data_IF_541934923279
#
_entry.id   IF_541934923279
#
_cell.length_a   1.000
_cell.length_b   1.000
_cell.length_c   1.000
_cell.angle_alpha   90.00
_cell.angle_beta   90.00
_cell.angle_gamma   90.00
#
_symmetry.space_group_name_H-M   'P 1'
#
loop_
_entity.id
_entity.type
_entity.pdbx_description
1 polymer ?
#
# COMPACT_ATOMS: atom_id res chain seq x y z
N UNK A 1 -5.56 -14.06 -0.09
CA UNK A 1 -6.32 -13.15 -0.49
C UNK A 1 -7.92 -12.98 0.13
N UNK A 2 -8.65 -14.42 0.09
CA UNK A 2 -10.16 -14.63 0.44
C UNK A 2 -9.62 -14.90 2.09
N UNK A 3 -9.36 -15.15 2.69
CA UNK A 3 -8.92 -15.59 3.89
C UNK A 3 -8.82 -14.13 4.65
N UNK A 4 -7.82 -13.19 4.28
CA UNK A 4 -7.70 -11.73 4.40
C UNK A 4 -9.26 -10.88 4.36
N UNK A 5 -9.79 -10.75 3.12
CA UNK A 5 -11.20 -10.40 3.34
C UNK A 5 -12.16 -10.98 3.76
N UNK A 6 -12.26 -12.20 4.66
CA UNK A 6 -13.28 -12.63 5.45
C UNK A 6 -12.64 -12.86 6.81
N UNK A 7 -11.67 -12.35 7.53
CA UNK A 7 -11.17 -12.04 8.38
C UNK A 7 -11.04 -13.13 9.42
N UNK A 8 -10.22 -14.42 8.28
CA UNK A 8 -10.28 -15.57 9.10
C UNK A 8 -9.40 -15.14 9.71
N UNK A 9 -7.85 -15.14 9.58
CA UNK A 9 -6.47 -14.57 10.20
C UNK A 9 -6.72 -14.16 11.51
N UNK A 10 -7.80 -12.70 11.15
CA UNK A 10 -8.23 -12.29 12.33
C UNK A 10 -9.03 -12.60 13.34
N UNK A 11 -9.50 -13.74 12.96
CA UNK A 11 -10.72 -14.60 13.98
C UNK A 11 -9.80 -15.56 14.94
N UNK A 12 -9.13 -16.32 14.00
CA UNK A 12 -8.13 -17.50 14.75
C UNK A 12 -7.00 -16.86 15.67
N UNK A 13 -6.81 -15.66 15.75
CA UNK A 13 -5.47 -15.27 15.94
C UNK A 13 -6.16 -14.77 17.72
N UNK A 14 -7.34 -14.98 17.59
CA UNK A 14 -7.84 -14.54 18.82
C UNK A 14 -8.33 -15.85 20.25
N UNK A 15 -8.77 -16.96 19.06
CA UNK A 15 -9.32 -18.06 19.40
C UNK A 15 -9.04 -18.98 18.26
N UNK A 16 -8.68 -20.50 18.28
CA UNK A 16 -8.87 -21.81 17.16
C UNK A 16 -10.55 -21.67 17.26
N UNK A 17 -10.86 -22.01 16.03
CA UNK A 17 -12.59 -22.95 15.52
C UNK A 17 -12.13 -23.75 14.98
N UNK A 18 -13.27 -24.42 15.27
CA UNK A 18 -14.12 -25.43 14.15
C UNK A 18 -14.50 -24.95 12.65
N UNK A 19 -14.56 -25.40 11.94
CA UNK A 19 -15.02 -24.97 10.32
C UNK A 19 -16.35 -24.23 10.82
N UNK A 20 -17.28 -25.25 11.63
CA UNK A 20 -18.55 -24.79 11.96
C UNK A 20 -19.12 -23.39 12.65
N UNK A 21 -18.16 -23.18 13.93
CA UNK A 21 -17.96 -22.30 14.65
C UNK A 21 -17.39 -20.88 14.05
N UNK A 22 -16.76 -21.18 12.78
CA UNK A 22 -15.90 -19.51 12.34
C UNK A 22 -16.77 -19.24 11.37
N UNK A 23 -17.26 -20.41 10.37
CA UNK A 23 -18.54 -20.05 9.45
C UNK A 23 -19.98 -19.44 10.14
N UNK A 24 -20.27 -19.47 11.47
CA UNK A 24 -21.34 -19.03 12.16
C UNK A 24 -20.77 -17.54 12.66
N UNK A 25 -19.28 -17.50 13.05
CA UNK A 25 -18.83 -16.30 13.29
C UNK A 25 -18.59 -15.13 12.35
N UNK A 26 -18.23 -15.40 11.00
CA UNK A 26 -18.17 -14.82 9.91
C UNK A 26 -19.35 -14.43 9.17
N UNK A 27 -20.49 -15.30 9.80
CA UNK A 27 -21.79 -15.00 8.32
C UNK A 27 -21.81 -15.73 7.05
N UNK A 28 -21.04 -16.90 6.98
CA UNK A 28 -20.71 -17.06 5.68
C UNK A 28 -21.22 -18.76 5.80
N UNK A 29 -20.92 -19.14 4.60
CA UNK A 29 -21.10 -21.06 4.00
C UNK A 29 -20.36 -21.54 4.68
N UNK A 30 -20.17 -22.79 5.37
CA UNK A 30 -19.47 -23.50 6.31
C UNK A 30 -18.84 -24.41 5.37
N UNK A 31 -19.85 -25.26 4.46
CA UNK A 31 -19.15 -26.02 3.17
C UNK A 31 -18.05 -25.06 2.44
N UNK A 32 -17.90 -23.92 2.12
CA UNK A 32 -17.33 -23.45 1.19
C UNK A 32 -16.09 -22.94 2.14
N UNK A 33 -15.93 -21.91 2.99
CA UNK A 33 -15.03 -21.80 4.08
C UNK A 33 -14.37 -22.95 4.33
N UNK A 34 -14.73 -24.20 4.64
CA UNK A 34 -13.78 -25.58 4.79
C UNK A 34 -12.95 -26.13 3.40
N UNK A 35 -13.25 -25.54 3.18
CA UNK A 35 -12.98 -25.71 1.51
C UNK A 35 -11.70 -24.51 1.43
N UNK A 36 -12.05 -23.33 2.10
CA UNK A 36 -10.48 -22.51 1.54
C UNK A 36 -9.98 -23.07 3.10
N UNK A 37 -10.17 -22.90 3.81
CA UNK A 37 -9.19 -23.85 5.36
C UNK A 37 -8.79 -25.06 5.24
N UNK A 38 -8.81 -25.65 4.51
CA UNK A 38 -7.86 -26.92 3.52
C UNK A 38 -6.69 -26.24 2.90
N UNK A 39 -7.35 -25.48 1.50
CA UNK A 39 -6.37 -25.04 1.23
C UNK A 39 -5.45 -24.12 2.07
N UNK A 40 -5.61 -23.19 2.83
CA UNK A 40 -5.04 -22.49 3.62
C UNK A 40 -3.62 -23.99 4.58
N UNK A 41 -4.53 -24.28 5.30
CA UNK A 41 -3.78 -25.73 5.41
C UNK A 41 -2.89 -26.06 4.89
N UNK A 42 -3.12 -26.77 3.51
CA UNK A 42 -2.07 -27.01 2.84
C UNK A 42 -0.73 -26.25 2.16
N UNK A 43 -1.02 -24.76 2.16
CA UNK A 43 0.08 -24.10 2.19
C UNK A 43 0.74 -23.37 3.38
N UNK A 44 0.50 -23.99 4.93
CA UNK A 44 1.11 -23.41 5.46
C UNK A 44 1.04 -22.95 6.31
N UNK A 45 0.06 -21.65 6.30
CA UNK A 45 -0.86 -20.43 6.90
C UNK A 45 -1.74 -21.06 8.11
N UNK A 46 -2.13 -22.03 7.76
CA UNK A 46 -2.99 -22.36 9.22
C UNK A 46 -2.52 -23.77 9.56
N UNK A 47 -3.22 -24.55 10.99
CA UNK A 47 -2.95 -25.53 11.80
C UNK A 47 -3.83 -26.30 12.40
N UNK A 48 -4.09 -27.66 11.88
CA UNK A 48 -5.38 -28.33 11.84
C UNK A 48 -4.68 -29.28 13.32
N UNK A 49 -5.52 -29.38 14.24
CA UNK A 49 -5.58 -30.02 15.26
C UNK A 49 -6.62 -30.62 15.42
N UNK A 50 -6.57 -32.01 15.66
CA UNK A 50 -7.66 -32.76 16.23
C UNK A 50 -8.47 -32.69 17.66
N UNK A 51 -9.62 -32.14 17.62
CA UNK A 51 -9.87 -32.13 19.22
C UNK A 51 -10.49 -33.61 19.70
N UNK A 52 -9.44 -34.18 20.78
CA UNK A 52 -9.23 -35.46 21.46
C UNK A 52 -10.41 -35.57 22.56
N UNK A 53 -10.45 -34.33 22.89
CA UNK A 53 -11.38 -34.02 24.12
C UNK A 53 -12.86 -34.51 24.79
N UNK A 54 -13.92 -34.75 23.34
CA UNK A 54 -15.08 -34.86 22.91
C UNK A 54 -15.21 -36.69 22.63
N UNK A 55 -14.55 -37.26 22.86
CA UNK A 55 -14.77 -38.73 23.04
C UNK A 55 -14.60 -39.32 24.38
N UNK A 56 -15.61 -39.25 24.98
CA UNK A 56 -16.00 -40.61 26.13
C UNK A 56 -16.45 -41.52 25.46
N UNK A 57 -15.47 -42.49 25.63
CA UNK A 57 -15.93 -44.16 24.91
C UNK A 57 -17.56 -44.24 24.25
N UNK A 58 -16.91 -44.94 22.97
CA UNK A 58 -17.73 -45.67 22.45
C UNK A 58 -18.61 -45.37 21.37
N UNK A 59 -18.61 -43.84 20.92
CA UNK A 59 -19.36 -42.57 20.37
C UNK A 59 -18.22 -42.84 18.77
N UNK A 60 -18.41 -43.05 17.70
CA UNK A 60 -17.82 -42.76 16.20
C UNK A 60 -18.34 -41.01 16.19
N UNK A 61 -18.40 -39.89 17.18
CA UNK A 61 -18.21 -38.68 16.87
C UNK A 61 -16.72 -38.52 15.94
N UNK A 62 -16.89 -38.07 14.99
CA UNK A 62 -15.95 -37.26 14.32
C UNK A 62 -15.11 -36.85 15.15
N UNK A 63 -13.86 -36.81 15.35
CA UNK A 63 -13.12 -35.57 15.55
C UNK A 63 -12.98 -34.18 14.57
N UNK A 64 -13.69 -32.84 15.26
CA UNK A 64 -13.81 -32.07 14.47
C UNK A 64 -12.17 -31.46 14.20
N UNK A 65 -11.83 -31.20 13.17
CA UNK A 65 -10.48 -30.65 13.11
C UNK A 65 -10.98 -29.08 13.47
N UNK A 66 -10.03 -28.84 14.30
CA UNK A 66 -9.54 -26.88 14.89
C UNK A 66 -8.45 -26.63 14.30
N UNK A 67 -9.11 -25.55 13.62
CA UNK A 67 -7.59 -25.33 12.91
C UNK A 67 -7.16 -23.63 13.93
N UNK A 68 -5.90 -22.97 13.78
CA UNK A 68 -5.09 -22.46 14.69
C UNK A 68 -4.33 -21.35 13.01
N UNK A 69 -4.04 -20.23 13.72
CA UNK A 69 -3.44 -19.36 12.96
C UNK A 69 -1.84 -19.32 13.79
N UNK A 70 -0.46 -20.15 13.19
CA UNK A 70 0.57 -19.58 13.86
C UNK A 70 1.12 -17.97 14.13
N UNK A 71 1.89 -18.12 15.11
CA UNK A 71 2.14 -16.52 15.49
C UNK A 71 2.74 -15.50 14.59
N UNK A 72 3.57 -15.95 13.14
CA UNK A 72 4.00 -15.37 12.24
C UNK A 72 2.65 -15.01 11.65
N UNK A 73 1.83 -15.60 11.50
CA UNK A 73 0.59 -15.67 10.64
C UNK A 73 -0.34 -14.78 10.92
N UNK A 74 -0.24 -14.72 11.98
CA UNK A 74 -1.14 -13.73 13.13
C UNK A 74 -0.36 -12.54 13.11
N UNK A 75 0.70 -12.44 13.57
CA UNK A 75 1.25 -10.97 13.48
C UNK A 75 1.50 -10.56 11.95
N UNK A 76 1.39 -11.40 11.19
CA UNK A 76 1.43 -10.44 9.79
C UNK A 76 -0.16 -10.41 9.25
N UNK A 77 -1.09 -11.09 9.31
CA UNK A 77 -2.43 -11.77 7.90
C UNK A 77 -3.37 -11.19 8.97
N UNK A 78 -3.58 -10.89 10.91
CA UNK A 78 -4.31 -10.82 11.73
C UNK A 78 -4.81 -9.12 11.69
N UNK A 79 -5.57 -7.97 11.24
CA UNK A 79 -6.10 -7.30 11.20
C UNK A 79 -5.64 -6.31 12.56
N UNK A 80 -5.86 -7.08 13.57
CA UNK A 80 -5.57 -6.72 15.01
C UNK A 80 -4.10 -6.42 15.26
N UNK A 81 -3.50 -7.14 15.03
CA UNK A 81 -1.89 -7.03 14.88
C UNK A 81 -1.07 -5.43 14.53
N UNK A 82 -0.54 -4.98 14.97
CA UNK A 82 0.57 -4.09 14.29
C UNK A 82 1.87 -3.92 13.69
N UNK A 83 1.59 -5.60 13.53
CA UNK A 83 2.96 -5.49 12.57
C UNK A 83 1.87 -6.62 10.58
N UNK A 84 0.63 -6.06 10.62
CA UNK A 84 -0.40 -6.52 9.92
C UNK A 84 -0.21 -5.71 8.59
N UNK A 85 0.21 -7.00 7.51
CA UNK A 85 0.91 -6.37 6.54
C UNK A 85 -0.24 -6.80 5.72
N UNK A 86 -1.41 -7.04 5.42
CA UNK A 86 -2.70 -7.08 4.77
C UNK A 86 -3.77 -6.15 4.42
N UNK A 87 -2.83 -4.27 4.92
CA UNK A 87 -3.47 -3.36 4.33
C UNK A 87 -3.52 -3.42 2.49
N UNK A 88 -2.01 -4.27 2.42
CA UNK A 88 -1.63 -4.17 0.79
C UNK A 88 -2.31 -5.20 -0.03
N UNK A 89 -3.43 -5.67 0.37
CA UNK A 89 -4.15 -6.89 -0.52
C UNK A 89 -4.53 -6.14 -1.46
N UNK A 90 -5.28 -4.93 -2.15
CA UNK A 90 -5.40 -4.70 -3.20
C UNK A 90 -4.46 -4.29 -4.02
N UNK A 91 -3.36 -3.75 -3.94
CA UNK A 91 -2.28 -3.84 -4.39
C UNK A 91 -1.72 -5.36 -4.87
N UNK A 92 -2.19 -6.32 -3.87
CA UNK A 92 -1.55 -7.41 -4.90
C UNK A 92 -2.70 -7.95 -5.53
N UNK A 93 -4.29 -7.66 -5.29
CA UNK A 93 -5.04 -7.72 -6.46
C UNK A 93 -4.85 -7.69 -8.09
N UNK A 94 -4.44 -5.94 -7.34
CA UNK A 94 -4.35 -5.32 -8.84
C UNK A 94 -2.81 -6.12 -9.53
N UNK A 95 -1.93 -6.60 -8.97
CA UNK A 95 -0.58 -7.52 -9.36
C UNK A 95 -1.07 -8.81 -9.56
N UNK A 96 -2.27 -9.15 -9.35
CA UNK A 96 -2.83 -10.29 -9.52
C UNK A 96 -3.52 -10.10 -11.18
N UNK A 97 -4.22 -9.26 -11.30
CA UNK A 97 -5.33 -8.84 -12.21
C UNK A 97 -4.23 -8.52 -13.61
N UNK A 98 -2.93 -7.94 -13.22
CA UNK A 98 -1.95 -7.38 -14.26
C UNK A 98 -1.20 -8.19 -15.02
N UNK A 99 -1.03 -9.30 -13.74
CA UNK A 99 -0.01 -10.54 -14.50
C UNK A 99 -0.55 -11.12 -15.83
N UNK A 100 -1.88 -11.62 -15.32
CA UNK A 100 -2.60 -11.98 -16.17
C UNK A 100 -2.46 -11.14 -18.04
N UNK A 101 -1.94 -10.25 -17.83
CA UNK A 101 -1.61 -9.39 -19.74
C UNK A 101 -0.24 -9.27 -19.40
N UNK A 102 0.90 -9.82 -19.00
CA UNK A 102 1.93 -9.14 -18.88
C UNK A 102 2.87 -9.73 -20.30
N UNK A 103 2.07 -11.08 -20.12
CA UNK A 103 3.05 -11.49 -21.87
C UNK A 103 2.36 -10.81 -23.31
N UNK A 104 1.48 -10.02 -22.91
CA UNK A 104 1.32 -8.94 -23.43
C UNK A 104 1.64 -7.99 -23.84
N UNK A 105 2.10 -7.38 -22.33
CA UNK A 105 3.02 -5.87 -22.21
C UNK A 105 4.05 -6.28 -22.60
N UNK A 106 4.64 -7.24 -22.08
CA UNK A 106 6.10 -7.26 -22.71
C UNK A 106 6.29 -7.34 -23.99
N UNK A 107 5.72 -8.16 -25.24
CA UNK A 107 5.46 -8.21 -26.69
C UNK A 107 5.50 -7.11 -26.82
N UNK A 108 4.52 -6.00 -26.29
CA UNK A 108 4.45 -4.55 -26.66
C UNK A 108 5.07 -3.50 -26.53
N UNK A 109 5.70 -3.55 -25.68
CA UNK A 109 6.36 -2.95 -24.70
C UNK A 109 5.41 -1.74 -24.12
N UNK A 110 4.44 -1.59 -23.89
CA UNK A 110 3.01 -0.83 -23.32
C UNK A 110 2.09 -1.58 -22.06
N UNK A 111 2.05 -0.56 -21.59
CA UNK A 111 1.36 -1.42 -20.23
C UNK A 111 -0.17 -1.99 -20.98
N UNK A 112 -0.75 -2.69 -20.36
CA UNK A 112 -1.89 -3.69 -20.96
C UNK A 112 -2.96 -3.29 -19.59
N UNK A 113 -2.44 -1.87 -19.20
CA UNK A 113 -3.83 -1.87 -18.00
C UNK A 113 -3.53 -0.03 -18.25
N UNK A 114 -4.28 0.28 -19.46
CA UNK A 114 -4.75 1.34 -19.20
C UNK A 114 -5.30 2.09 -18.14
N UNK A 115 -6.18 0.87 -17.36
CA UNK A 115 -7.27 1.19 -16.50
C UNK A 115 -6.30 0.53 -15.11
N UNK A 116 -5.10 0.49 -14.85
CA UNK A 116 -4.29 1.35 -13.47
C UNK A 116 -4.64 2.09 -13.35
N UNK A 117 -4.69 3.73 -14.49
CA UNK A 117 -5.35 5.17 -13.68
C UNK A 117 -6.49 5.19 -14.20
N UNK A 118 -7.27 4.46 -15.37
CA UNK A 118 -8.23 4.57 -15.87
C UNK A 118 -9.69 3.94 -15.20
N UNK A 119 -9.92 4.43 -13.88
CA UNK A 119 -10.93 4.17 -13.13
C UNK A 119 -11.92 4.92 -13.81
N UNK A 120 -13.25 3.75 -14.31
CA UNK A 120 -14.19 4.39 -15.32
C UNK A 120 -15.76 4.70 -14.34
N UNK A 121 -15.44 4.57 -12.90
CA UNK A 121 -15.81 5.29 -11.58
C UNK A 121 -15.44 5.85 -10.81
N UNK A 122 -15.74 6.84 -10.30
CA UNK A 122 -15.61 7.63 -8.76
C UNK A 122 -14.93 6.69 -7.28
N UNK A 123 -16.12 5.78 -7.57
CA UNK A 123 -15.67 4.82 -6.44
C UNK A 123 -14.65 3.99 -6.29
N UNK A 124 -14.13 3.52 -7.22
CA UNK A 124 -13.08 2.66 -7.82
C UNK A 124 -11.84 3.47 -7.57
N UNK A 125 -11.64 4.54 -7.82
CA UNK A 125 -10.56 5.60 -7.53
C UNK A 125 -10.49 6.13 -6.04
N UNK A 126 -11.79 6.29 -5.70
CA UNK A 126 -11.77 6.04 -3.90
C UNK A 126 -11.30 5.66 -3.46
N UNK A 127 -11.65 4.27 -3.48
CA UNK A 127 -11.31 2.88 -2.79
C UNK A 127 -9.77 2.70 -3.18
N UNK A 128 -9.24 2.72 -4.12
CA UNK A 128 -7.63 2.54 -4.60
C UNK A 128 -6.93 3.88 -3.78
N UNK A 129 -7.51 5.17 -3.57
CA UNK A 129 -6.82 5.75 -2.86
C UNK A 129 -6.70 5.32 -1.27
N UNK A 130 -7.43 5.49 -0.91
CA UNK A 130 -7.82 5.29 0.41
C UNK A 130 -7.15 4.01 1.22
N UNK A 131 -6.63 3.12 -0.17
CA UNK A 131 -5.98 1.73 0.65
C UNK A 131 -4.49 2.13 0.37
N UNK A 132 -3.89 3.08 -0.58
CA UNK A 132 -2.76 3.84 -1.03
C UNK A 132 -2.16 4.72 0.46
N UNK A 133 -3.31 5.22 1.29
CA UNK A 133 -3.32 6.21 2.32
C UNK A 133 -2.87 5.86 3.79
N UNK A 134 -3.07 4.04 3.83
CA UNK A 134 -2.33 3.48 5.07
C UNK A 134 -0.86 3.31 4.46
N UNK A 135 -0.71 2.98 3.76
CA UNK A 135 0.91 2.38 3.60
C UNK A 135 1.38 3.99 3.44
N UNK A 136 0.90 5.02 2.71
CA UNK A 136 1.38 6.80 2.84
C UNK A 136 1.77 6.73 3.99
N UNK A 137 0.79 7.10 4.85
CA UNK A 137 1.21 7.17 6.76
C UNK A 137 1.95 6.50 7.10
N UNK A 138 1.78 5.13 6.79
CA UNK A 138 2.90 4.16 7.25
C UNK A 138 4.59 5.18 7.35
N UNK A 139 4.88 5.37 5.87
CA UNK A 139 5.95 6.08 5.26
C UNK A 139 5.95 7.27 6.50
N UNK A 140 5.07 8.27 6.09
CA UNK A 140 5.12 9.54 6.61
C UNK A 140 5.85 9.22 8.59
N UNK A 141 5.33 8.07 9.11
CA UNK A 141 5.49 8.26 10.47
C UNK A 141 6.95 7.74 10.95
N UNK A 142 7.57 6.67 9.90
CA UNK A 142 8.82 6.28 9.40
C UNK A 142 10.12 7.12 9.41
N UNK A 143 9.54 8.36 8.54
CA UNK A 143 10.23 9.56 8.27
C UNK A 143 10.45 10.02 9.49
N UNK A 144 9.23 10.66 10.32
CA UNK A 144 9.12 11.35 11.56
C UNK A 144 10.09 11.01 12.57
N UNK A 145 10.00 9.31 12.53
CA UNK A 145 10.65 7.97 13.68
C UNK A 145 12.44 8.35 13.17
N UNK A 146 12.88 8.23 11.96
CA UNK A 146 14.04 8.34 11.38
C UNK A 146 14.85 9.87 11.74
N UNK A 147 13.96 10.72 12.39
CA UNK A 147 14.83 12.30 11.99
C UNK A 147 14.88 12.69 10.61
N UNK A 148 14.62 12.29 9.67
CA UNK A 148 14.87 12.11 8.14
C UNK A 148 14.41 13.75 7.66
N UNK A 149 13.30 14.56 8.21
CA UNK A 149 13.31 15.64 8.15
C UNK A 149 13.51 16.77 9.10
N UNK A 150 13.95 16.23 10.03
CA UNK A 150 14.50 17.28 11.29
C UNK A 150 15.04 18.66 10.56
N UNK A 151 14.67 19.87 10.94
CA UNK A 151 15.01 21.03 10.54
C UNK A 151 14.53 21.65 9.07
N UNK A 152 13.74 20.71 8.64
CA UNK A 152 12.95 21.20 7.80
C UNK A 152 11.39 21.54 7.66
N UNK A 153 11.13 22.74 7.42
CA UNK A 153 9.89 23.31 7.72
C UNK A 153 8.91 23.53 6.60
N UNK A 154 9.52 23.48 5.30
CA UNK A 154 8.72 23.19 3.94
C UNK A 154 9.08 22.48 2.70
N UNK A 155 7.87 21.46 2.82
CA UNK A 155 8.65 19.59 2.25
C UNK A 155 7.64 19.86 0.79
N UNK A 156 7.50 19.77 -0.02
CA UNK A 156 7.14 18.97 -1.18
C UNK A 156 6.64 17.99 -1.38
N UNK A 157 5.43 17.27 -1.39
CA UNK A 157 5.18 15.63 -1.43
C UNK A 157 4.70 15.80 -3.04
N UNK A 158 6.01 15.54 -3.63
CA UNK A 158 5.35 15.23 -5.58
C UNK A 158 5.29 14.04 -5.83
N UNK A 159 3.77 13.88 -6.29
CA UNK A 159 3.32 12.88 -6.36
C UNK A 159 2.28 12.09 -5.24
N UNK A 160 2.29 13.49 -4.32
CA UNK A 160 1.69 13.08 -3.25
C UNK A 160 0.38 11.80 -2.93
N UNK A 161 -0.05 12.25 -4.00
CA UNK A 161 -1.69 11.32 -4.00
C UNK A 161 -2.89 11.67 -3.22
N UNK A 162 -3.11 10.89 -2.53
CA UNK A 162 -4.71 11.80 -1.25
C UNK A 162 -3.61 12.22 0.08
N UNK A 163 -2.32 12.59 0.11
CA UNK A 163 -1.42 13.05 0.66
C UNK A 163 -1.40 12.44 2.32
N UNK A 164 -1.82 11.29 2.18
CA UNK A 164 -1.51 10.54 3.73
C UNK A 164 -0.21 10.78 4.31
N UNK A 165 0.68 10.44 3.16
CA UNK A 165 2.34 10.56 3.79
C UNK A 165 2.38 12.18 4.27
N UNK A 166 2.33 13.39 4.13
CA UNK A 166 1.57 14.56 4.23
C UNK A 166 0.99 14.32 5.60
N UNK A 167 0.08 14.50 5.58
CA UNK A 167 -0.89 14.01 6.63
C UNK A 167 -0.06 13.53 7.33
N UNK A 168 0.64 12.39 8.07
CA UNK A 168 1.17 11.81 9.01
C UNK A 168 2.49 12.50 9.10
N UNK A 169 3.21 13.23 8.58
CA UNK A 169 4.35 13.86 8.78
C UNK A 169 3.66 15.52 9.26
N UNK A 170 2.83 16.29 8.97
CA UNK A 170 2.98 17.35 9.78
C UNK A 170 1.67 17.31 11.42
N UNK A 171 0.86 15.81 11.41
CA UNK A 171 0.60 15.52 12.49
C UNK A 171 1.12 15.43 13.53
N UNK A 172 2.68 15.13 13.38
CA UNK A 172 3.56 14.82 14.46
C UNK A 172 5.12 15.94 14.23
N UNK A 173 4.78 16.48 13.44
CA UNK A 173 6.00 17.79 13.22
C UNK A 173 5.01 19.26 13.02
N UNK A 174 5.93 20.38 12.86
CA UNK A 174 5.64 21.76 12.41
C UNK A 174 5.97 21.91 11.20
N UNK A 175 5.86 20.69 10.24
CA UNK A 175 6.68 20.52 9.22
C UNK A 175 5.32 21.43 8.09
N UNK A 176 5.43 22.25 7.43
CA UNK A 176 4.54 22.64 6.04
C UNK A 176 4.38 21.13 4.93
N UNK A 177 3.47 21.04 5.12
CA UNK A 177 3.52 19.77 3.86
C UNK A 177 2.61 20.58 2.66
N UNK A 178 3.32 20.17 1.55
CA UNK A 178 2.68 20.69 -0.09
C UNK A 178 2.39 19.78 -0.76
N UNK A 179 1.09 19.03 -0.94
CA UNK A 179 0.92 17.92 -1.87
C UNK A 179 0.90 18.62 -3.05
N UNK A 180 1.81 18.17 -3.69
CA UNK A 180 1.93 18.36 -5.50
C UNK A 180 1.50 17.58 -6.50
N UNK A 181 0.26 17.47 -6.94
CA UNK A 181 -0.56 16.35 -7.27
C UNK A 181 -1.01 16.94 -9.03
N UNK A 182 -1.50 15.71 -9.92
CA UNK A 182 -2.27 16.34 -11.49
C UNK A 182 -3.55 16.69 -10.54
N UNK A 183 -4.13 17.64 -11.84
CA UNK A 183 -5.38 18.39 -11.27
C UNK A 183 -6.66 17.33 -10.95
N UNK A 184 -6.58 16.22 -12.14
CA UNK A 184 -7.57 15.31 -11.59
C UNK A 184 -7.98 14.18 -10.78
N UNK A 185 -6.31 14.77 -9.42
CA UNK A 185 -6.38 13.95 -7.81
C UNK A 185 -6.64 15.04 -7.13
N UNK A 186 -6.70 16.25 -7.06
CA UNK A 186 -6.13 17.04 -5.98
C UNK A 186 -7.69 17.77 -4.93
N UNK A 187 -8.68 17.42 -5.83
CA UNK A 187 -9.89 17.05 -4.77
C UNK A 187 -10.08 16.24 -4.45
N UNK A 188 -9.19 14.60 -4.42
CA UNK A 188 -9.53 13.64 -3.80
C UNK A 188 -8.46 13.92 -2.63
N UNK A 189 -7.32 14.18 -2.68
CA UNK A 189 -6.61 14.57 -1.98
C UNK A 189 -6.70 15.92 -0.79
N UNK A 190 -7.55 17.17 -1.13
CA UNK A 190 -8.48 17.68 -0.38
C UNK A 190 -9.16 17.22 0.76
N UNK A 191 -9.98 16.90 -0.14
CA UNK A 191 -10.86 15.99 0.73
C UNK A 191 -10.71 15.00 2.20
N UNK A 192 -9.22 14.07 1.25
CA UNK A 192 -8.56 13.39 2.51
C UNK A 192 -8.33 14.26 3.47
N UNK A 193 -7.58 15.50 3.57
CA UNK A 193 -6.46 16.43 4.36
C UNK A 193 -7.92 17.02 5.07
N UNK A 194 -9.15 17.82 4.37
CA UNK A 194 -9.29 18.86 5.12
C UNK A 194 -10.19 18.70 6.48
N UNK A 195 -10.44 16.61 6.77
CA UNK A 195 -10.86 16.77 7.99
C UNK A 195 -10.01 16.87 8.91
N UNK A 196 -8.41 16.69 8.74
CA UNK A 196 -7.52 17.40 9.58
C UNK A 196 -7.27 18.67 9.69
N UNK A 197 -6.56 18.48 11.29
CA UNK A 197 -6.26 20.07 11.56
C UNK A 197 -4.92 20.79 11.47
N UNK A 198 -4.73 20.17 10.19
CA UNK A 198 -2.63 19.89 9.82
C UNK A 198 -2.44 21.01 9.02
N UNK A 199 -1.27 21.57 9.46
CA UNK A 199 -0.46 22.61 8.08
C UNK A 199 -0.02 21.99 6.73
N UNK A 200 -1.01 21.41 6.42
CA UNK A 200 -0.82 19.95 4.68
C UNK A 200 -2.07 21.36 3.42
N UNK A 201 -0.84 21.67 2.20
CA UNK A 201 -2.29 22.07 1.33
C UNK A 201 -1.86 21.32 0.46
N UNK A 202 -2.43 21.44 -0.25
CA UNK A 202 -2.78 20.71 -1.76
C UNK A 202 -2.53 21.76 -2.75
N UNK A 203 -1.48 21.79 -4.17
CA UNK A 203 -1.28 22.20 -4.97
C UNK A 203 -1.67 21.01 -6.46
N UNK A 204 -1.93 21.68 -7.33
CA UNK A 204 -1.89 21.15 -9.01
C UNK A 204 -0.96 20.64 -9.30
N UNK A 205 -0.33 20.06 -10.17
CA UNK A 205 0.58 20.13 -11.25
C UNK A 205 1.36 18.91 -12.15
N UNK A 206 1.89 19.39 -12.83
CA UNK A 206 2.56 18.05 -13.59
C UNK A 206 4.10 18.55 -13.45
N UNK A 207 4.96 17.45 -12.58
CA UNK A 207 6.20 17.70 -12.63
C UNK A 207 7.03 17.43 -13.82
N UNK A 208 6.68 16.86 -15.17
CA UNK A 208 6.83 16.47 -16.23
C UNK A 208 6.82 17.34 -17.17
N UNK A 209 6.05 18.41 -17.09
CA UNK A 209 5.40 19.00 -17.96
C UNK A 209 6.57 20.17 -17.35
N UNK A 210 7.42 20.65 -18.61
CA UNK A 210 8.44 21.83 -18.46
C UNK A 210 7.29 23.52 -18.51
N UNK A 211 6.44 23.30 -19.65
CA UNK A 211 5.69 24.77 -19.53
C UNK A 211 4.95 25.09 -18.19
N UNK A 212 4.75 23.90 -17.31
CA UNK A 212 4.15 23.89 -15.91
C UNK A 212 4.67 24.78 -15.10
N UNK A 213 3.78 25.98 -14.54
CA UNK A 213 3.98 27.28 -13.78
C UNK A 213 4.00 26.92 -12.07
N UNK A 214 4.66 25.31 -11.85
CA UNK A 214 4.70 24.83 -10.60
C UNK A 214 5.73 25.44 -9.57
N UNK A 215 6.95 25.91 -9.99
CA UNK A 215 7.96 27.00 -9.26
C UNK A 215 7.33 28.01 -8.74
N UNK A 216 5.87 28.62 -9.55
CA UNK A 216 5.45 30.34 -8.97
C UNK A 216 4.48 29.67 -7.55
N UNK A 217 4.23 28.25 -8.21
CA UNK A 217 2.75 27.98 -7.17
C UNK A 217 3.47 27.75 -5.59
N UNK A 218 4.59 27.30 -5.81
CA UNK A 218 5.29 26.12 -4.03
C UNK A 218 6.34 27.24 -4.09
N UNK A 219 5.80 28.71 -4.44
CA UNK A 219 6.43 30.26 -3.66
C UNK A 219 8.35 29.34 -3.23
N UNK A 220 8.80 28.85 -4.19
CA UNK A 220 10.17 28.35 -3.71
C UNK A 220 11.41 29.55 -3.39
N UNK A 221 12.47 28.78 -2.70
CA UNK A 221 12.51 27.34 -2.61
C UNK A 221 12.14 26.77 -1.20
N UNK A 222 12.27 25.01 -1.16
CA UNK A 222 11.75 24.35 -0.22
C UNK A 222 13.11 23.70 0.53
N UNK A 223 12.50 23.19 1.48
CA UNK A 223 13.58 22.68 2.24
C UNK A 223 13.62 20.91 1.79
N UNK A 224 12.77 20.64 1.31
CA UNK A 224 12.64 19.03 0.94
C UNK A 224 11.74 18.59 0.10
N UNK A 225 12.05 17.75 -0.82
CA UNK A 225 11.55 17.21 -1.73
C UNK A 225 11.09 15.69 -1.71
N UNK A 226 10.17 14.93 -1.55
CA UNK A 226 9.68 13.86 -1.61
C UNK A 226 9.26 13.20 -2.90
N UNK A 227 10.07 12.26 -3.47
CA UNK A 227 8.89 11.34 -4.82
C UNK A 227 9.28 9.73 -4.21
N UNK A 228 7.85 10.13 -3.88
CA UNK A 228 7.44 8.42 -3.28
C UNK A 228 6.78 7.61 -4.08
N UNK A 229 7.29 6.48 -5.01
CA UNK A 229 6.58 5.75 -5.95
C UNK A 229 5.94 6.50 -6.61
N UNK A 230 6.75 7.85 -7.82
CA UNK A 230 6.70 8.23 -7.78
C UNK A 230 7.45 8.24 -9.46
N UNK A 231 8.88 7.98 -9.37
CA UNK A 231 9.43 7.55 -10.47
C UNK A 231 8.93 6.05 -11.40
N UNK A 232 8.70 5.56 -10.51
CA UNK A 232 8.44 3.84 -10.73
C UNK A 232 7.39 3.85 -12.03
N UNK A 233 6.62 5.26 -12.08
CA UNK A 233 5.65 5.08 -13.13
C UNK A 233 6.55 5.60 -14.65
N UNK A 234 7.50 6.52 -14.57
CA UNK A 234 7.76 7.09 -15.69
C UNK A 234 9.41 6.67 -16.54
N UNK A 235 8.85 6.60 -17.68
CA UNK A 235 9.86 6.39 -18.63
C UNK A 235 11.25 6.97 -18.06
N UNK A 236 12.46 6.12 -18.00
CA UNK A 236 13.81 7.09 -17.81
C UNK A 236 14.35 8.53 -18.32
N UNK A 237 13.67 8.99 -19.61
CA UNK A 237 14.48 9.90 -20.12
C UNK A 237 13.30 11.38 -18.87
N UNK A 238 11.87 11.30 -18.63
CA UNK A 238 10.94 11.83 -18.01
C UNK A 238 11.28 11.72 -16.45
N UNK A 239 11.46 10.33 -15.89
CA UNK A 239 12.48 10.38 -14.54
C UNK A 239 13.38 11.32 -14.44
N UNK A 240 14.32 11.38 -15.19
CA UNK A 240 15.62 12.33 -14.80
C UNK A 240 15.01 13.74 -15.37
N UNK A 241 14.58 14.03 -16.15
CA UNK A 241 13.68 15.46 -16.16
C UNK A 241 12.93 15.94 -15.03
N UNK A 242 12.42 14.75 -14.31
CA UNK A 242 11.48 15.05 -13.12
C UNK A 242 12.71 15.42 -11.65
N UNK A 243 13.30 14.88 -11.50
CA UNK A 243 14.81 14.24 -10.76
C UNK A 243 15.14 15.72 -11.18
N UNK A 244 15.85 16.45 -11.87
CA UNK A 244 16.22 17.55 -12.54
C UNK A 244 15.77 19.03 -11.60
N UNK A 245 14.68 18.48 -12.24
CA UNK A 245 13.46 19.58 -11.54
C UNK A 245 13.45 20.23 -10.34
N UNK A 246 12.81 18.47 -9.84
CA UNK A 246 12.80 18.77 -8.05
C UNK A 246 13.85 19.14 -7.19
N UNK A 247 15.24 19.23 -8.31
CA UNK A 247 16.57 19.54 -7.76
C UNK A 247 16.46 20.76 -7.34
N UNK A 248 15.90 21.50 -8.43
CA UNK A 248 15.95 23.01 -8.64
C UNK A 248 14.84 23.84 -7.47
N UNK A 249 13.80 22.64 -7.32
CA UNK A 249 12.70 23.64 -6.30
C UNK A 249 14.15 23.76 -4.60
N UNK A 250 15.08 22.79 -4.64
CA UNK A 250 15.27 22.93 -3.18
C UNK A 250 16.43 23.94 -3.17
N UNK A 251 16.17 24.59 -1.47
CA UNK A 251 17.33 25.73 -1.18
C UNK A 251 18.73 24.72 -1.12
N UNK A 252 19.84 25.55 -0.86
CA UNK A 252 21.06 24.96 -0.78
C UNK A 252 21.47 24.38 0.36
N UNK A 253 21.43 22.80 0.45
CA UNK A 253 21.50 22.18 1.43
C UNK A 253 19.98 21.28 1.67
N UNK A 254 18.89 21.36 0.76
CA UNK A 254 18.11 20.64 0.75
C UNK A 254 17.89 19.27 0.55
N UNK A 255 16.85 18.57 0.92
CA UNK A 255 17.39 16.86 0.95
C UNK A 255 15.96 16.64 -0.41
N UNK A 256 16.53 16.39 -1.49
CA UNK A 256 16.03 15.08 -1.89
C UNK A 256 15.46 13.77 -1.60
N UNK A 257 14.22 13.14 -1.51
CA UNK A 257 13.94 11.90 -0.75
C UNK A 257 13.17 11.05 -2.22
N UNK A 258 13.58 9.90 -2.96
CA UNK A 258 13.41 9.63 -3.38
C UNK A 258 13.27 8.26 -3.60
N UNK A 259 12.08 7.32 -3.10
CA UNK A 259 11.84 6.23 -2.90
C UNK A 259 10.73 5.13 -3.16
N UNK A 260 10.00 3.98 -3.42
CA UNK A 260 8.88 3.33 -3.89
C UNK A 260 8.77 1.70 -3.34
N UNK A 261 8.30 1.01 -4.37
CA UNK A 261 8.06 -0.51 -3.58
C UNK A 261 9.21 -1.02 -3.97
N UNK A 262 10.33 -0.48 -4.34
CA UNK A 262 11.90 -1.09 -3.92
C UNK A 262 13.00 -0.06 -4.61
N UNK A 263 14.24 -0.22 -4.25
CA UNK A 263 15.55 0.54 -5.47
C UNK A 263 15.76 -1.04 -5.78
N UNK A 264 15.96 -1.62 -7.03
CA UNK A 264 16.50 -2.64 -7.46
C UNK A 264 18.03 -2.42 -7.57
N UNK A 265 18.77 -3.07 -7.08
CA UNK A 265 20.20 -3.48 -7.02
C UNK A 265 20.84 -3.00 -8.40
N UNK A 266 22.28 -3.09 -8.13
CA UNK A 266 23.15 -2.77 -9.75
C UNK A 266 22.70 -3.78 -10.73
N UNK A 267 22.80 -4.93 -10.00
CA UNK A 267 22.62 -6.38 -10.54
C UNK A 267 21.33 -6.63 -11.24
N UNK A 268 20.66 -5.83 -10.80
CA UNK A 268 19.03 -5.53 -11.48
C UNK A 268 17.92 -7.12 -10.93
N UNK A 269 18.60 -8.00 -9.90
CA UNK A 269 17.54 -9.16 -9.39
C UNK A 269 17.33 -9.16 -8.04
N UNK A 270 17.81 -8.00 -7.44
CA UNK A 270 17.29 -7.91 -6.07
C UNK A 270 17.22 -6.39 -5.67
N UNK A 271 16.49 -6.18 -4.51
CA UNK A 271 15.71 -7.32 -3.73
C UNK A 271 14.32 -7.73 -4.72
N UNK A 272 14.39 -9.68 -4.80
CA UNK A 272 13.35 -10.28 -5.50
C UNK A 272 11.82 -9.84 -5.76
N UNK A 273 11.52 -8.91 -4.69
CA UNK A 273 9.67 -8.54 -4.91
C UNK A 273 9.82 -6.92 -5.20
N UNK A 274 11.15 -5.84 -5.62
CA UNK A 274 11.47 -4.77 -6.41
C UNK A 274 11.55 -5.37 -7.62
N UNK A 275 12.20 -6.51 -8.16
CA UNK A 275 12.28 -6.90 -9.49
C UNK A 275 11.13 -7.42 -10.00
N UNK A 276 10.44 -8.31 -9.26
CA UNK A 276 8.71 -8.56 -9.80
C UNK A 276 8.17 -7.34 -10.07
N UNK A 277 8.24 -6.14 -8.73
CA UNK A 277 7.35 -5.20 -9.39
C UNK A 277 7.88 -4.18 -10.49
N UNK A 278 8.80 -4.48 -11.01
CA UNK A 278 9.48 -3.31 -11.83
C UNK A 278 8.69 -3.78 -13.30
N UNK A 279 8.67 -5.42 -13.18
CA UNK A 279 7.98 -5.72 -14.62
C UNK A 279 6.60 -5.23 -14.67
N UNK A 280 5.83 -5.56 -13.50
CA UNK A 280 4.67 -4.78 -13.52
C UNK A 280 4.10 -3.57 -13.70
N UNK A 281 5.42 -2.62 -13.56
CA UNK A 281 5.23 -1.12 -13.39
C UNK A 281 5.63 -0.55 -14.92
N UNK A 282 6.36 -1.50 -15.21
CA UNK A 282 7.59 -1.02 -17.12
C UNK A 282 6.60 -1.21 -18.26
#
# INVERSE_FOLDING_TARGET
MAGLQLDVFAHLSRRPSTASELAAALGVDERRLSQLLRALSAVDLLHISLDEETAPGDSHRACEAVYHAGEEVTALLSTDSSRFIGQDHALAHRFMRASTRLATAIRTGKAQGADLAGHTNEHERAHFQQELFGGAQALGHELVRRGWLDGCHRVVDAGGGTGGLALAVSSATETEMIVLERASVVGLAQQAIDDHRVPVSVTHGDVCDPEDDIEQRLRLPVDAVLGVAFLQVLGPSLAAAAVRRMVRWLRSGGLLLITGIGIIDNDRRSPAAAAVADVLFG
#
